data_IF_214792182594
#
_entry.id   IF_214792182594
#
_cell.length_a   1.000
_cell.length_b   1.000
_cell.length_c   1.000
_cell.angle_alpha   90.00
_cell.angle_beta   90.00
_cell.angle_gamma   90.00
#
_symmetry.space_group_name_H-M   'P 1'
#
loop_
_entity.id
_entity.type
_entity.pdbx_description
1 polymer ?
#
# COMPACT_ATOMS: atom_id res chain seq x y z
N UNK A 1 -13.76 -0.16 -11.17
CA UNK A 1 -12.55 0.68 -11.44
C UNK A 1 -12.07 0.07 -9.94
N UNK A 2 -10.52 -0.18 -9.83
CA UNK A 2 -9.72 -0.55 -8.44
C UNK A 2 -8.83 0.36 -8.66
N UNK A 3 -8.71 0.97 -7.09
CA UNK A 3 -7.37 1.70 -6.32
C UNK A 3 -6.10 0.72 -5.69
N UNK A 4 -5.27 0.53 -6.05
CA UNK A 4 -4.21 0.20 -5.38
C UNK A 4 -3.36 1.21 -4.45
N UNK A 5 -3.36 1.15 -3.31
CA UNK A 5 -2.50 1.96 -2.39
C UNK A 5 -1.74 1.26 -2.25
N UNK A 6 -0.14 1.57 -2.04
CA UNK A 6 1.07 1.58 -2.00
C UNK A 6 1.80 1.78 -0.80
N UNK A 7 2.25 1.18 0.09
CA UNK A 7 2.97 1.42 0.81
C UNK A 7 4.40 0.51 1.38
N UNK A 8 5.50 1.21 1.40
CA UNK A 8 6.85 0.38 1.78
C UNK A 8 7.58 0.64 3.43
N UNK A 9 8.19 -0.94 3.41
CA UNK A 9 8.74 -1.11 4.70
C UNK A 9 10.11 -1.46 4.78
N UNK A 10 11.11 -0.50 4.94
CA UNK A 10 12.47 -0.34 4.88
C UNK A 10 12.94 0.51 4.14
N UNK A 11 14.31 0.75 4.09
CA UNK A 11 14.90 1.98 3.41
C UNK A 11 15.19 1.02 1.86
N UNK A 12 15.30 1.83 0.68
CA UNK A 12 16.31 1.80 -0.51
C UNK A 12 17.21 1.65 -1.04
N UNK A 13 18.56 2.18 0.54
CA UNK A 13 19.88 2.05 0.46
C UNK A 13 20.15 0.94 0.94
N UNK A 14 21.83 0.60 1.08
CA UNK A 14 22.30 -0.52 0.72
C UNK A 14 23.68 -0.43 1.40
N UNK A 15 23.56 1.32 2.82
CA UNK A 15 24.56 0.81 3.64
C UNK A 15 24.27 0.22 4.84
N UNK A 16 25.49 -0.54 5.51
CA UNK A 16 25.28 -0.95 6.58
C UNK A 16 24.55 -1.14 7.77
N UNK A 17 23.74 0.42 8.24
CA UNK A 17 22.91 0.80 8.80
C UNK A 17 21.64 0.69 7.94
N UNK A 18 21.41 0.10 6.86
CA UNK A 18 20.09 -0.35 6.41
C UNK A 18 19.83 -1.39 6.81
N UNK A 19 18.24 -1.87 6.74
CA UNK A 19 17.66 -3.13 6.35
C UNK A 19 17.85 -4.18 5.19
N UNK A 20 18.55 -5.29 5.85
CA UNK A 20 18.76 -6.23 4.28
C UNK A 20 17.62 -6.19 3.09
N UNK A 21 16.49 -6.17 3.86
CA UNK A 21 15.51 -6.29 2.86
C UNK A 21 14.41 -4.49 2.39
N UNK A 22 13.84 -5.03 1.95
CA UNK A 22 12.79 -3.79 1.22
C UNK A 22 11.82 -4.87 0.82
N UNK A 23 10.55 -3.97 1.41
CA UNK A 23 9.09 -4.94 1.28
C UNK A 23 8.28 -3.51 0.87
N UNK A 24 7.88 -3.78 -0.10
CA UNK A 24 6.55 -3.54 -0.76
C UNK A 24 5.29 -3.56 -0.40
N UNK A 25 4.15 -3.45 0.43
CA UNK A 25 2.83 -3.36 0.23
C UNK A 25 1.83 -2.92 -0.65
N UNK A 26 1.03 -3.40 -0.93
CA UNK A 26 -0.32 -3.11 -1.85
C UNK A 26 -1.75 -3.22 -1.07
N UNK A 27 -2.51 -2.85 -1.15
CA UNK A 27 -4.14 -2.80 -0.83
C UNK A 27 -4.79 -2.52 -1.87
N UNK A 28 -5.60 -3.35 -2.97
CA UNK A 28 -6.38 -3.02 -4.04
C UNK A 28 -7.58 -2.95 -3.11
N UNK A 29 -8.47 -1.96 -3.52
CA UNK A 29 -9.95 -1.84 -3.40
C UNK A 29 -10.68 -1.30 -4.57
N UNK A 30 -12.34 -1.91 -4.56
CA UNK A 30 -12.64 -1.39 -5.75
C UNK A 30 -12.80 0.27 -5.24
N UNK A 31 -13.62 0.69 -6.38
CA UNK A 31 -13.78 2.53 -5.76
C UNK A 31 -15.27 2.59 -5.16
N UNK A 32 -16.37 1.53 -5.24
CA UNK A 32 -17.39 1.37 -4.37
C UNK A 32 -16.93 0.69 -2.99
N UNK A 33 -16.09 0.56 -2.79
CA UNK A 33 -15.87 0.27 -1.20
C UNK A 33 -15.12 1.18 -0.61
N UNK A 34 -14.01 1.84 -1.46
CA UNK A 34 -13.25 2.51 -0.57
C UNK A 34 -13.98 3.60 0.21
N UNK A 35 -15.23 4.52 -0.12
CA UNK A 35 -15.50 5.17 0.79
C UNK A 35 -16.27 4.97 1.61
N UNK A 36 -17.32 4.11 2.10
CA UNK A 36 -17.63 3.33 2.90
C UNK A 36 -17.07 2.66 3.82
N UNK A 37 -15.65 1.83 3.35
CA UNK A 37 -14.34 1.48 4.04
C UNK A 37 -13.86 2.96 5.42
N UNK A 38 -13.37 3.76 4.26
CA UNK A 38 -12.77 5.28 4.95
C UNK A 38 -13.88 5.55 5.88
N UNK A 39 -15.78 5.14 5.32
CA UNK A 39 -16.37 6.39 6.78
C UNK A 39 -16.02 5.35 7.95
N UNK A 40 -16.22 4.10 7.81
CA UNK A 40 -15.99 3.26 8.99
C UNK A 40 -14.79 3.48 9.47
N UNK A 41 -13.25 3.30 9.20
CA UNK A 41 -12.62 3.88 9.74
C UNK A 41 -12.73 4.98 10.75
N UNK A 42 -12.27 6.05 9.84
CA UNK A 42 -12.88 7.13 10.40
C UNK A 42 -14.03 7.34 11.46
N UNK A 43 -14.97 6.56 11.78
CA UNK A 43 -15.62 6.38 12.81
C UNK A 43 -15.32 5.76 14.19
N UNK A 44 -14.46 4.97 13.45
CA UNK A 44 -13.47 4.12 14.78
C UNK A 44 -12.11 4.91 15.23
N UNK A 45 -11.91 5.90 14.16
CA UNK A 45 -10.53 6.66 14.87
C UNK A 45 -11.31 7.78 15.41
N UNK A 46 -12.17 8.55 15.14
CA UNK A 46 -13.49 9.20 15.81
C UNK A 46 -13.23 8.66 17.56
N UNK A 47 -13.88 7.54 17.73
CA UNK A 47 -14.13 6.86 18.67
C UNK A 47 -13.16 6.76 19.93
N UNK A 48 -11.90 6.73 19.38
CA UNK A 48 -10.90 6.79 20.25
C UNK A 48 -9.64 8.00 20.39
N UNK A 49 -9.87 9.12 19.31
CA UNK A 49 -9.31 9.88 19.30
C UNK A 49 -9.90 11.27 19.66
N UNK A 50 -11.12 10.92 19.09
CA UNK A 50 -12.36 12.26 19.65
C UNK A 50 -12.42 13.75 18.91
N UNK A 51 -12.02 15.00 18.92
CA UNK A 51 -11.42 15.97 18.35
C UNK A 51 -9.94 15.86 17.18
N UNK A 52 -9.30 14.97 17.72
CA UNK A 52 -7.57 14.56 17.41
C UNK A 52 -8.24 14.03 16.00
N UNK A 53 -9.18 13.46 16.14
CA UNK A 53 -9.26 12.57 14.92
C UNK A 53 -9.01 13.23 13.36
N UNK A 54 -9.84 14.09 13.28
CA UNK A 54 -9.64 14.68 12.23
C UNK A 54 -7.76 15.22 11.46
N UNK A 55 -7.30 15.01 12.62
CA UNK A 55 -5.98 15.51 12.30
C UNK A 55 -4.63 14.48 12.04
N UNK A 56 -5.18 13.21 12.67
CA UNK A 56 -4.81 12.21 12.60
C UNK A 56 -4.04 11.01 11.87
N UNK A 57 -3.60 10.78 11.26
CA UNK A 57 -3.32 10.09 10.60
C UNK A 57 -3.16 8.98 11.02
N UNK A 58 -3.21 7.40 10.42
CA UNK A 58 -3.04 6.21 10.92
C UNK A 58 -1.92 5.54 10.06
N UNK A 59 -0.84 5.92 11.31
CA UNK A 59 0.45 5.50 10.89
C UNK A 59 0.95 4.16 12.44
N UNK A 60 0.89 3.13 11.83
CA UNK A 60 0.98 1.89 12.45
C UNK A 60 2.07 1.62 13.09
N UNK A 61 3.13 2.26 12.60
CA UNK A 61 4.33 2.23 13.62
C UNK A 61 3.96 3.31 14.61
N UNK A 62 3.95 4.33 14.37
CA UNK A 62 3.74 5.41 15.63
C UNK A 62 2.48 5.40 16.37
N UNK A 63 1.20 4.48 16.16
CA UNK A 63 0.65 3.33 17.03
C UNK A 63 1.04 2.86 17.52
N UNK A 64 1.80 1.53 17.68
CA UNK A 64 2.60 0.69 17.87
C UNK A 64 3.41 1.43 18.97
N UNK A 65 4.01 2.13 18.59
CA UNK A 65 4.95 2.88 19.68
C UNK A 65 4.68 3.96 20.78
N UNK A 66 3.62 4.34 20.00
CA UNK A 66 3.12 5.48 20.90
C UNK A 66 3.75 6.82 20.79
N UNK A 67 4.02 6.95 19.26
CA UNK A 67 4.30 8.50 18.95
C UNK A 67 3.26 9.13 18.27
N UNK A 68 3.73 10.68 18.09
CA UNK A 68 2.52 11.64 17.67
C UNK A 68 1.49 11.65 18.80
N UNK A 69 0.10 11.73 18.08
CA UNK A 69 -1.08 11.94 18.65
C UNK A 69 -1.58 10.51 19.59
N UNK A 70 -0.94 9.49 19.40
CA UNK A 70 -0.94 8.32 20.16
C UNK A 70 -0.15 8.30 21.37
N UNK A 71 0.54 9.50 21.57
CA UNK A 71 1.18 9.36 22.85
C UNK A 71 0.48 9.75 24.20
N UNK A 72 -0.65 10.17 24.02
CA UNK A 72 -1.87 10.60 25.25
C UNK A 72 -2.61 9.03 25.21
N UNK A 73 -2.67 7.64 24.43
CA UNK A 73 -3.02 6.78 24.66
C UNK A 73 -2.15 5.93 25.56
N UNK A 74 -2.94 4.87 26.00
CA UNK A 74 -2.25 3.38 26.89
C UNK A 74 -2.21 2.30 25.95
N UNK A 75 -0.83 1.99 25.93
CA UNK A 75 -0.70 0.79 25.11
C UNK A 75 -1.98 0.45 24.90
N UNK A 76 -2.55 -0.57 25.75
CA UNK A 76 -3.95 -1.38 25.74
C UNK A 76 -4.85 -0.59 25.05
N UNK A 77 -5.35 0.63 24.99
CA UNK A 77 -5.68 1.75 24.17
C UNK A 77 -5.76 1.73 22.53
N UNK A 78 -4.39 1.64 22.07
CA UNK A 78 -3.80 1.90 21.13
C UNK A 78 -3.76 0.06 20.20
N UNK A 79 -3.41 -0.78 21.02
CA UNK A 79 -4.03 -1.85 20.79
C UNK A 79 -5.21 -2.46 20.24
N UNK A 80 -5.98 -2.15 20.76
CA UNK A 80 -7.62 -1.90 20.40
C UNK A 80 -7.82 -1.24 19.44
N UNK A 81 -7.32 -0.09 19.18
CA UNK A 81 -8.11 1.12 18.27
C UNK A 81 -7.21 0.29 16.92
N UNK A 82 -5.60 -0.42 16.66
CA UNK A 82 -5.31 -1.05 15.65
C UNK A 82 -5.80 -2.59 15.41
N UNK A 83 -6.22 -3.18 16.11
CA UNK A 83 -6.89 -4.25 16.22
C UNK A 83 -8.74 -4.02 15.11
N UNK A 84 -9.27 -3.13 16.12
CA UNK A 84 -10.64 -2.56 15.72
C UNK A 84 -10.00 -2.14 13.66
N UNK A 85 -9.13 -1.81 13.78
CA UNK A 85 -9.25 -1.34 12.11
C UNK A 85 -8.25 -1.97 11.18
N UNK A 86 -7.89 -3.07 11.79
CA UNK A 86 -7.95 -4.30 10.92
C UNK A 86 -8.76 -5.38 10.83
N UNK A 87 -9.64 -5.13 11.79
CA UNK A 87 -11.15 -6.47 11.85
C UNK A 87 -11.71 -5.41 10.74
N UNK A 88 -12.14 -4.10 10.58
CA UNK A 88 -12.93 -3.19 9.96
C UNK A 88 -12.42 -3.55 7.99
N UNK A 89 -11.15 -3.60 8.04
CA UNK A 89 -10.53 -4.28 7.04
C UNK A 89 -10.44 -5.46 6.60
N UNK A 90 -10.32 -6.72 6.94
CA UNK A 90 -11.00 -7.53 7.45
C UNK A 90 -12.31 -7.96 7.14
N UNK A 91 -13.49 -7.61 7.16
CA UNK A 91 -14.98 -7.68 6.86
C UNK A 91 -14.95 -7.46 5.49
N UNK A 92 -14.02 -6.59 4.75
CA UNK A 92 -14.05 -6.03 3.54
C UNK A 92 -13.79 -7.15 2.96
N UNK A 93 -13.20 -8.42 3.34
CA UNK A 93 -12.10 -9.64 2.78
C UNK A 93 -12.83 -10.03 1.31
N UNK A 94 -13.53 -9.95 0.76
CA UNK A 94 -14.26 -9.99 -0.73
C UNK A 94 -13.81 -9.25 -1.38
N UNK A 95 -13.84 -8.07 -0.76
CA UNK A 95 -13.70 -6.72 -1.76
C UNK A 95 -12.31 -6.23 -1.66
N UNK A 96 -11.03 -7.13 -1.12
CA UNK A 96 -9.97 -6.19 -0.89
C UNK A 96 -8.98 -7.76 -1.31
N UNK A 97 -7.81 -6.99 -2.01
CA UNK A 97 -7.02 -7.93 -2.50
C UNK A 97 -5.17 -7.23 -1.47
N UNK A 98 -4.56 -8.61 -1.13
CA UNK A 98 -3.52 -7.96 -0.10
C UNK A 98 -2.41 -8.19 -1.23
N UNK A 99 -1.44 -6.77 -1.53
CA UNK A 99 -0.29 -8.15 -2.50
C UNK A 99 0.95 -7.40 -1.97
N UNK A 100 2.23 -8.24 -1.76
CA UNK A 100 3.10 -7.97 -0.93
C UNK A 100 4.48 -8.52 -1.90
N UNK A 101 5.81 -7.96 -2.19
CA UNK A 101 6.78 -8.17 -2.93
C UNK A 101 8.11 -7.59 -1.63
N UNK A 102 8.44 -8.70 -1.69
CA UNK A 102 9.80 -8.62 -0.31
C UNK A 102 11.16 -9.22 -1.37
N UNK A 103 11.95 -8.42 -1.07
CA UNK A 103 13.14 -7.78 -2.29
C UNK A 103 14.94 -7.89 -0.96
N UNK A 104 15.43 -9.46 -0.59
CA UNK A 104 16.60 -9.35 -0.66
C UNK A 104 17.57 -8.09 -1.30
N UNK A 105 17.95 -7.16 -0.99
CA UNK A 105 18.64 -6.48 -1.38
C UNK A 105 19.71 -6.90 -1.88
N UNK A 106 20.44 -7.99 -1.65
CA UNK A 106 22.32 -8.05 -2.22
C UNK A 106 21.71 -9.22 -3.30
N UNK A 107 20.05 -9.59 -3.37
CA UNK A 107 20.39 -10.28 -4.81
C UNK A 107 20.02 -9.59 -5.74
N UNK A 108 20.13 -8.46 -5.75
CA UNK A 108 20.07 -7.61 -6.85
C UNK A 108 21.05 -6.85 -7.51
N UNK A 109 21.56 -6.38 -8.55
CA UNK A 109 22.53 -5.51 -8.90
C UNK A 109 22.40 -4.22 -8.27
N UNK A 110 24.12 -3.79 -7.95
CA UNK A 110 23.93 -2.17 -7.14
C UNK A 110 23.51 -1.17 -8.27
N UNK A 111 23.36 -1.63 -9.87
CA UNK A 111 22.89 -0.60 -10.68
C UNK A 111 21.01 -0.99 -10.47
N UNK A 112 20.39 -1.65 -9.95
CA UNK A 112 19.37 -1.43 -10.03
C UNK A 112 18.72 -1.06 -9.00
N UNK A 113 17.64 -0.33 -8.75
CA UNK A 113 17.00 0.31 -7.99
C UNK A 113 16.32 -1.20 -7.00
N UNK A 114 16.34 -1.11 -6.03
CA UNK A 114 15.54 -2.48 -5.38
C UNK A 114 13.71 -1.91 -5.45
N UNK A 115 13.62 -0.25 -5.17
CA UNK A 115 11.96 0.20 -5.28
C UNK A 115 11.28 0.17 -6.46
N UNK A 116 12.04 0.75 -7.69
CA UNK A 116 11.45 0.34 -8.93
C UNK A 116 11.37 -1.40 -9.36
N UNK A 117 12.02 -2.45 -8.62
CA UNK A 117 12.15 -3.67 -9.23
C UNK A 117 10.86 -4.16 -8.58
N UNK A 118 10.43 -3.77 -7.34
CA UNK A 118 9.62 -4.41 -6.51
C UNK A 118 8.08 -3.76 -6.95
N UNK A 119 8.12 -2.19 -7.42
CA UNK A 119 6.76 -1.80 -7.92
C UNK A 119 6.38 -2.11 -9.23
N UNK A 120 7.49 -2.74 -9.83
CA UNK A 120 7.18 -3.51 -11.25
C UNK A 120 6.73 -4.96 -11.36
N UNK A 121 7.52 -5.53 -9.90
CA UNK A 121 6.75 -6.67 -9.81
C UNK A 121 5.09 -7.11 -9.02
N UNK A 122 4.72 -5.86 -8.20
CA UNK A 122 3.45 -5.25 -7.65
C UNK A 122 2.60 -4.86 -8.74
N UNK A 123 2.96 -3.87 -9.46
CA UNK A 123 2.21 -4.06 -10.94
C UNK A 123 1.52 -4.95 -11.39
N UNK A 124 2.78 -5.99 -12.03
CA UNK A 124 2.52 -7.20 -12.65
C UNK A 124 0.96 -7.93 -12.04
N UNK A 125 1.31 -8.05 -10.60
CA UNK A 125 0.10 -8.99 -10.01
C UNK A 125 -0.90 -8.71 -9.69
N UNK A 126 -0.72 -7.33 -9.58
CA UNK A 126 -1.95 -6.48 -9.84
C UNK A 126 -2.66 -6.62 -11.20
N UNK A 127 -2.25 -6.10 -12.47
CA UNK A 127 -2.58 -6.64 -13.29
C UNK A 127 -3.35 -8.15 -14.03
N UNK A 128 -2.69 -8.84 -13.44
CA UNK A 128 -3.02 -10.27 -13.11
C UNK A 128 -4.19 -10.41 -12.31
N UNK A 129 -4.52 -10.03 -11.55
CA UNK A 129 -5.22 -9.77 -10.24
C UNK A 129 -6.68 -8.88 -10.97
N UNK A 130 -6.43 -7.47 -11.91
CA UNK A 130 -7.93 -7.19 -12.91
C UNK A 130 -7.86 -8.17 -13.77
N UNK A 131 -7.30 -8.59 -14.92
CA UNK A 131 -7.45 -9.57 -15.60
C UNK A 131 -8.69 -10.73 -15.11
N UNK A 132 -7.75 -11.22 -13.98
CA UNK A 132 -8.72 -12.38 -13.35
C UNK A 132 -10.13 -11.36 -13.06
N UNK A 133 -10.40 -11.00 -12.08
CA UNK A 133 -11.87 -10.31 -11.45
C UNK A 133 -12.31 -9.91 -13.05
N UNK A 134 -11.99 -9.53 -14.07
CA UNK A 134 -12.69 -8.98 -15.30
C UNK A 134 -13.22 -10.18 -16.21
N UNK A 135 -12.24 -11.41 -15.85
CA UNK A 135 -13.05 -12.30 -16.36
C UNK A 135 -14.36 -12.87 -16.15
N UNK A 136 -14.33 -12.35 -15.07
CA UNK A 136 -15.81 -13.94 -13.96
C UNK A 136 -16.58 -13.14 -14.22
N UNK A 137 -17.04 -11.96 -15.23
CA UNK A 137 -18.77 -11.56 -15.42
C UNK A 137 -19.44 -10.79 -16.39
N UNK A 138 -18.23 -10.00 -16.83
CA UNK A 138 -18.65 -9.16 -18.09
C UNK A 138 -17.18 -8.96 -18.86
N UNK A 139 -17.59 -8.67 -20.05
CA UNK A 139 -16.64 -8.67 -21.74
C UNK A 139 -15.81 -6.94 -21.35
N UNK A 140 -16.18 -6.33 -20.04
CA UNK A 140 -15.49 -5.12 -19.36
C UNK A 140 -14.22 -5.32 -18.58
N UNK A 141 -12.50 -5.16 -19.22
CA UNK A 141 -11.49 -5.03 -19.04
C UNK A 141 -11.62 -3.68 -17.34
N UNK A 142 -11.52 -4.65 -16.50
CA UNK A 142 -11.14 -3.73 -15.05
C UNK A 142 -9.83 -2.72 -15.24
N UNK A 143 -9.88 -2.08 -15.01
CA UNK A 143 -9.07 -0.47 -14.92
C UNK A 143 -8.30 -0.61 -13.38
N UNK A 144 -7.41 -0.17 -12.90
CA UNK A 144 -6.60 -0.13 -11.55
C UNK A 144 -5.75 1.67 -11.60
N UNK A 145 -5.89 2.15 -10.62
CA UNK A 145 -5.35 3.14 -10.59
C UNK A 145 -4.30 2.67 -9.32
N UNK A 146 -2.74 3.44 -9.09
CA UNK A 146 -2.08 3.18 -8.06
C UNK A 146 -2.00 4.61 -7.40
N UNK A 147 -2.21 4.01 -6.27
CA UNK A 147 -1.87 5.81 -5.27
C UNK A 147 -0.58 5.13 -4.55
N UNK A 148 0.22 6.24 -4.91
CA UNK A 148 1.72 6.33 -3.92
C UNK A 148 1.94 7.32 -2.64
N UNK A 149 2.40 6.67 -1.52
CA UNK A 149 2.57 8.48 -0.99
C UNK A 149 3.67 9.17 -1.29
N UNK A 150 3.78 10.25 -1.28
CA UNK A 150 5.12 11.27 -1.43
C UNK A 150 6.67 10.93 -0.48
N UNK A 151 7.06 10.18 -0.92
CA UNK A 151 8.41 10.08 -0.41
C UNK A 151 9.40 11.25 -0.65
N UNK A 152 9.84 12.33 0.81
CA UNK A 152 10.68 13.34 0.46
C UNK A 152 11.64 12.72 0.24
N UNK A 153 12.06 11.79 -0.21
CA UNK A 153 13.73 11.29 -0.90
C UNK A 153 13.93 11.54 -2.18
N UNK A 154 14.61 12.17 -2.33
CA UNK A 154 15.46 12.68 -3.31
C UNK A 154 15.95 11.69 -4.43
N UNK A 155 14.90 11.20 -5.17
CA UNK A 155 15.10 10.60 -6.73
C UNK A 155 14.13 10.61 -7.70
N UNK A 156 14.56 10.68 -8.84
CA UNK A 156 12.71 11.10 -9.59
C UNK A 156 11.19 9.88 -9.19
N UNK A 157 10.54 10.86 -8.50
CA UNK A 157 9.65 10.75 -8.07
C UNK A 157 8.51 10.21 -9.24
N UNK A 158 8.25 8.42 -8.68
CA UNK A 158 7.21 8.10 -9.19
C UNK A 158 5.71 9.31 -9.59
N UNK A 159 5.01 9.53 -10.67
CA UNK A 159 4.02 10.32 -10.79
C UNK A 159 3.20 9.95 -9.78
N UNK A 160 2.35 10.49 -9.36
CA UNK A 160 1.37 10.35 -8.09
C UNK A 160 0.18 9.30 -8.41
N UNK A 161 0.12 8.75 -9.73
CA UNK A 161 -0.82 8.46 -10.54
C UNK A 161 -0.83 7.71 -11.36
N UNK A 162 -0.59 6.37 -11.38
CA UNK A 162 -0.02 5.41 -13.04
C UNK A 162 -1.78 4.86 -13.03
N UNK A 163 -2.40 4.87 -14.30
CA UNK A 163 -3.36 4.43 -14.52
C UNK A 163 -2.54 2.75 -15.30
N UNK A 164 -3.05 1.82 -14.86
CA UNK A 164 -3.11 0.25 -15.42
C UNK A 164 -4.50 0.33 -16.10
N UNK A 165 -3.84 -0.34 -17.26
CA UNK A 165 -5.10 -0.63 -17.90
C UNK A 165 -4.51 -2.20 -18.57
N UNK A 166 -5.77 -2.89 -18.59
CA UNK A 166 -5.30 -4.64 -18.30
C UNK A 166 -4.59 -4.94 -19.63
N UNK A 167 -3.61 -3.97 -20.63
CA UNK A 167 -2.72 -4.08 -21.95
C UNK A 167 -1.52 -3.70 -20.96
N UNK A 168 -0.76 -4.44 -20.07
CA UNK A 168 0.68 -3.82 -19.66
C UNK A 168 1.20 -4.28 -21.01
N UNK A 169 1.69 -3.38 -22.17
CA UNK A 169 2.70 -3.79 -22.85
C UNK A 169 3.53 -4.26 -22.23
N UNK A 170 5.00 -5.43 -22.39
CA UNK A 170 5.98 -5.82 -21.19
C UNK A 170 7.14 -4.71 -22.04
N UNK A 171 7.42 -3.87 -20.62
CA UNK A 171 8.66 -3.11 -21.30
C UNK A 171 9.42 -3.80 -21.95
N UNK A 172 9.97 -3.31 -23.49
CA UNK A 172 10.81 -3.50 -24.11
C UNK A 172 12.50 -3.48 -22.97
N UNK A 173 12.81 -3.99 -22.12
CA UNK A 173 14.19 -3.83 -22.15
C UNK A 173 15.10 -3.96 -22.80
N UNK A 174 16.23 -2.76 -23.01
CA UNK A 174 17.48 -2.53 -24.07
C UNK A 174 18.43 -3.73 -23.72
N UNK A 175 18.71 -4.04 -25.14
CA UNK A 175 19.39 -5.36 -25.33
C UNK A 175 20.59 -4.99 -24.36
N UNK A 176 21.02 -6.10 -23.45
CA UNK A 176 22.26 -6.12 -22.88
C UNK A 176 23.86 -5.74 -23.10
#
# INVERSE_FOLDING_TARGET
MHLLYLDDSGDDGRSSASSSHFVLGGLAISDSEWAPLVARIDTLVAKHLGAAAAKTELHGSDMLSGRGFYRAMTATARETLFQEVLEEVGRAESRLALFFVAIHKDSLPVTRSVRVVATLQLCQRFNSYLTRIGSFGTRTHERGILVCDEHASSGPSLPHALSVSGRCRRPILPPH
#
